data_IF_105950137417
#
_entry.id   IF_105950137417
#
_cell.length_a   1.000
_cell.length_b   1.000
_cell.length_c   1.000
_cell.angle_alpha   90.00
_cell.angle_beta   90.00
_cell.angle_gamma   90.00
#
_symmetry.space_group_name_H-M   'P 1'
#
loop_
_entity.id
_entity.type
_entity.pdbx_description
1 polymer ?
#
# COMPACT_ATOMS: atom_id res chain seq x y z
N UNK A 1 10.37 11.44 1.76
CA UNK A 1 10.37 10.16 2.16
C UNK A 1 8.91 10.09 3.15
N UNK A 2 7.65 10.16 2.58
CA UNK A 2 6.40 9.43 3.14
C UNK A 2 6.25 8.23 3.37
N UNK A 3 6.16 8.21 4.43
CA UNK A 3 5.66 6.23 4.65
C UNK A 3 4.38 6.25 4.49
N UNK A 4 3.68 5.40 3.31
CA UNK A 4 2.00 5.06 3.52
C UNK A 4 1.71 3.91 3.99
N UNK A 5 0.73 3.07 4.27
CA UNK A 5 0.51 2.02 4.57
C UNK A 5 -0.96 1.97 3.74
N UNK A 6 -1.23 0.75 2.65
CA UNK A 6 -2.30 0.44 1.85
C UNK A 6 -3.26 -0.75 2.69
N UNK A 7 -4.42 -0.15 2.84
CA UNK A 7 -5.67 -1.11 3.39
C UNK A 7 -7.13 -0.91 2.12
N UNK A 8 -6.80 -2.15 1.97
CA UNK A 8 -8.32 -2.32 0.74
C UNK A 8 -8.53 -4.07 0.90
N UNK A 9 -9.76 -3.89 0.66
CA UNK A 9 -10.59 -5.81 1.03
C UNK A 9 -10.25 -6.37 -0.35
N UNK A 10 -9.88 -5.66 -1.20
CA UNK A 10 -9.85 -5.95 -3.23
C UNK A 10 -8.63 -5.93 -3.12
N UNK A 11 -7.82 -7.66 -3.26
CA UNK A 11 -6.71 -7.40 -3.59
C UNK A 11 -5.99 -7.36 -4.76
N UNK A 12 -6.85 -7.06 -5.76
CA UNK A 12 -6.11 -6.12 -7.44
C UNK A 12 -6.12 -4.83 -7.53
N UNK A 13 -6.53 -3.96 -6.22
CA UNK A 13 -6.76 -2.75 -6.32
C UNK A 13 -5.49 -2.36 -5.21
N UNK A 14 -5.07 -3.37 -4.69
CA UNK A 14 -4.21 -3.28 -3.19
C UNK A 14 -2.72 -3.57 -4.16
N UNK A 15 -2.48 -4.35 -5.08
CA UNK A 15 -1.43 -4.74 -6.13
C UNK A 15 -1.10 -3.56 -6.83
N UNK A 16 -2.14 -2.87 -7.45
CA UNK A 16 -2.02 -1.96 -8.84
C UNK A 16 -1.86 -0.93 -8.06
N UNK A 17 -2.50 -0.34 -6.97
CA UNK A 17 -1.55 1.12 -6.15
C UNK A 17 -0.55 1.05 -5.65
N UNK A 18 -0.17 -0.24 -5.02
CA UNK A 18 1.12 -1.06 -4.59
C UNK A 18 2.72 -0.52 -5.67
N UNK A 19 2.21 -0.79 -6.71
CA UNK A 19 2.87 -0.74 -8.24
C UNK A 19 2.87 0.67 -8.45
N UNK A 20 2.33 1.26 -8.47
CA UNK A 20 2.03 2.74 -8.79
C UNK A 20 2.58 3.56 -7.85
N UNK A 21 2.49 3.59 -6.88
CA UNK A 21 3.39 4.08 -5.60
C UNK A 21 4.72 3.40 -5.62
N UNK A 22 5.29 2.77 -5.66
CA UNK A 22 6.50 2.23 -5.85
C UNK A 22 7.56 2.89 -7.33
N UNK A 23 6.60 3.40 -7.91
CA UNK A 23 7.31 4.03 -8.98
C UNK A 23 8.21 5.42 -9.00
N UNK A 24 7.29 6.23 -7.67
CA UNK A 24 7.42 7.72 -6.98
C UNK A 24 8.57 7.54 -5.95
N UNK A 25 9.61 8.24 -6.04
CA UNK A 25 11.15 8.54 -5.39
C UNK A 25 10.39 8.68 -4.19
N UNK A 26 9.46 10.01 -3.49
CA UNK A 26 9.45 10.07 -2.41
C UNK A 26 8.70 9.50 -1.34
N UNK A 27 8.00 7.99 -2.10
CA UNK A 27 7.19 7.47 -1.71
C UNK A 27 7.59 5.75 -1.10
N UNK A 28 7.17 5.66 -0.42
CA UNK A 28 7.34 4.23 0.51
C UNK A 28 6.30 3.54 1.41
N UNK A 29 5.64 2.35 0.57
CA UNK A 29 4.81 1.32 1.20
C UNK A 29 5.07 0.50 2.35
N UNK A 30 5.15 0.95 3.89
CA UNK A 30 5.86 0.32 4.55
C UNK A 30 5.11 -0.98 5.21
N UNK A 31 3.36 -0.84 4.92
CA UNK A 31 2.63 -1.65 5.40
C UNK A 31 1.53 -2.34 4.15
N UNK A 32 0.62 -2.94 4.52
CA UNK A 32 -0.43 -3.43 3.34
C UNK A 32 -1.46 -4.64 4.21
N UNK A 33 -3.10 -4.19 4.20
CA UNK A 33 -3.65 -5.35 4.77
C UNK A 33 -4.96 -5.44 3.97
N UNK A 34 -5.83 -6.37 4.15
CA UNK A 34 -6.64 -6.09 3.87
C UNK A 34 -8.19 -5.53 4.39
N UNK A 35 -7.68 -5.40 5.96
CA UNK A 35 -8.56 -4.51 6.92
C UNK A 35 -7.39 -3.93 8.10
N UNK A 36 -8.15 -3.05 8.51
CA UNK A 36 -7.12 -1.89 9.54
C UNK A 36 -6.51 -2.63 10.24
N UNK A 37 -7.14 -3.96 10.89
CA UNK A 37 -6.52 -4.67 11.71
C UNK A 37 -5.46 -5.65 11.26
N UNK A 38 -5.30 -5.94 9.81
CA UNK A 38 -4.20 -6.88 9.46
C UNK A 38 -3.02 -6.17 8.84
N UNK A 39 -3.42 -4.50 9.16
CA UNK A 39 -1.89 -3.92 8.55
C UNK A 39 -1.14 -4.45 9.01
N UNK A 40 0.00 -4.78 8.71
CA UNK A 40 1.37 -5.45 9.19
C UNK A 40 2.78 -4.78 8.83
#
# INVERSE_FOLDING_TARGET
>A
MINVAIVDDHAIVRTGLRQFLDELEDLRVVAEGARGRDVI
#
